data_IF_711170755749
#
_entry.id   IF_711170755749
#
_cell.length_a   1.000
_cell.length_b   1.000
_cell.length_c   1.000
_cell.angle_alpha   90.00
_cell.angle_beta   90.00
_cell.angle_gamma   90.00
#
_symmetry.space_group_name_H-M   'P 1'
#
loop_
_entity.id
_entity.type
_entity.pdbx_description
1 polymer ?
#
# COMPACT_ATOMS: atom_id res chain seq x y z
N UNK A 1 -46.85 -6.48 6.65
CA UNK A 1 -45.74 -6.89 7.00
C UNK A 1 -45.66 -8.69 6.44
N UNK A 2 -44.19 -9.13 6.00
CA UNK A 2 -44.01 -10.06 5.61
C UNK A 2 -43.97 -11.70 5.59
N UNK A 3 -44.42 -12.50 5.01
CA UNK A 3 -44.75 -14.14 5.54
C UNK A 3 -43.05 -14.80 5.82
N UNK A 4 -41.84 -13.78 5.35
CA UNK A 4 -40.75 -14.09 5.65
C UNK A 4 -40.05 -14.25 7.06
N UNK A 5 -40.94 -13.10 7.65
CA UNK A 5 -40.12 -12.73 8.99
C UNK A 5 -41.06 -14.37 9.85
N UNK A 6 -42.58 -14.70 9.53
CA UNK A 6 -43.13 -15.15 10.68
C UNK A 6 -42.25 -17.23 9.98
N UNK A 7 -41.55 -17.40 9.24
CA UNK A 7 -40.82 -18.53 8.75
C UNK A 7 -39.30 -18.31 10.07
N UNK A 8 -38.97 -17.28 10.44
CA UNK A 8 -37.82 -17.36 11.17
C UNK A 8 -38.35 -17.15 12.83
N UNK A 9 -39.66 -17.14 13.15
CA UNK A 9 -39.82 -16.53 14.88
C UNK A 9 -39.85 -17.81 15.50
N UNK A 10 -39.99 -18.81 14.49
CA UNK A 10 -40.16 -20.29 15.35
C UNK A 10 -38.45 -21.29 15.47
N UNK A 11 -37.82 -20.51 14.98
CA UNK A 11 -36.46 -21.16 15.13
C UNK A 11 -35.44 -20.90 15.82
N UNK A 12 -34.84 -21.66 16.31
CA UNK A 12 -33.93 -21.48 17.27
C UNK A 12 -33.05 -20.63 17.31
N UNK A 13 -32.54 -19.77 18.40
CA UNK A 13 -31.56 -18.50 18.27
C UNK A 13 -30.24 -19.34 17.28
N UNK A 14 -29.31 -20.22 17.63
CA UNK A 14 -28.39 -20.77 16.92
C UNK A 14 -28.54 -20.84 15.26
N UNK A 15 -30.05 -21.19 14.92
CA UNK A 15 -29.99 -21.14 13.74
C UNK A 15 -30.33 -19.61 12.79
N UNK A 16 -31.15 -19.09 13.87
CA UNK A 16 -31.22 -17.46 13.02
C UNK A 16 -29.21 -17.13 13.06
N UNK A 17 -28.83 -17.34 13.81
CA UNK A 17 -27.15 -16.81 13.94
C UNK A 17 -26.66 -17.16 12.72
N UNK A 18 -26.52 -18.22 12.73
CA UNK A 18 -26.07 -19.04 11.48
C UNK A 18 -26.71 -18.54 10.01
N UNK A 19 -27.56 -18.73 9.76
CA UNK A 19 -28.22 -17.36 8.78
C UNK A 19 -27.55 -16.05 8.14
N UNK A 20 -27.95 -15.01 9.60
CA UNK A 20 -27.31 -14.17 9.69
C UNK A 20 -25.74 -14.26 9.52
N UNK A 21 -25.16 -14.83 9.72
CA UNK A 21 -23.93 -15.53 9.71
C UNK A 21 -23.50 -15.80 8.25
N UNK A 22 -24.30 -16.25 7.41
CA UNK A 22 -24.01 -17.07 6.12
C UNK A 22 -24.66 -15.60 5.22
N UNK A 23 -25.41 -14.88 5.38
CA UNK A 23 -25.46 -13.39 4.99
C UNK A 23 -24.24 -12.41 5.13
N UNK A 24 -23.66 -12.33 6.03
CA UNK A 24 -22.28 -11.56 6.57
C UNK A 24 -21.43 -12.21 5.26
N UNK A 25 -21.18 -13.39 5.53
CA UNK A 25 -20.53 -14.00 4.20
C UNK A 25 -20.30 -13.87 3.03
N UNK A 26 -21.84 -13.77 2.57
CA UNK A 26 -22.26 -13.33 1.13
C UNK A 26 -21.99 -12.09 0.78
N UNK A 27 -22.13 -11.02 2.13
CA UNK A 27 -22.50 -10.02 0.87
C UNK A 27 -20.97 -9.38 1.66
N UNK A 28 -20.02 -9.89 2.48
CA UNK A 28 -18.57 -9.68 2.69
C UNK A 28 -17.13 -10.23 2.99
N UNK A 29 -17.66 -11.72 2.16
CA UNK A 29 -16.78 -12.37 2.30
C UNK A 29 -15.67 -12.55 1.26
N UNK A 30 -14.26 -13.12 1.34
CA UNK A 30 -13.35 -13.02 0.21
C UNK A 30 -13.71 -14.37 -0.60
N UNK A 31 -13.95 -13.80 -1.77
CA UNK A 31 -13.90 -14.41 -2.78
C UNK A 31 -13.09 -15.30 -2.97
N UNK A 32 -13.04 -17.25 -3.19
CA UNK A 32 -12.36 -17.80 -3.02
C UNK A 32 -12.97 -18.90 -4.25
N UNK A 33 -12.34 -19.75 -4.47
CA UNK A 33 -12.12 -21.00 -5.51
C UNK A 33 -13.45 -21.48 -5.59
N UNK A 34 -14.52 -21.76 -6.63
CA UNK A 34 -16.06 -22.54 -6.52
C UNK A 34 -15.76 -23.93 -6.00
N UNK A 35 -16.16 -24.13 -4.33
CA UNK A 35 -16.41 -25.58 -4.38
C UNK A 35 -17.35 -26.07 -5.26
N UNK A 36 -17.71 -27.36 -5.05
CA UNK A 36 -18.54 -28.05 -5.74
C UNK A 36 -19.87 -27.72 -6.00
N UNK A 37 -21.01 -27.32 -5.27
CA UNK A 37 -22.51 -27.02 -4.86
C UNK A 37 -22.06 -25.68 -5.49
N UNK A 38 -20.87 -24.41 -5.17
CA UNK A 38 -20.79 -23.20 -5.98
C UNK A 38 -20.60 -23.33 -7.52
N UNK A 39 -19.86 -24.43 -7.71
CA UNK A 39 -19.35 -24.61 -9.25
C UNK A 39 -20.74 -24.89 -9.97
N UNK A 40 -21.49 -26.08 -9.43
CA UNK A 40 -22.49 -26.43 -10.27
C UNK A 40 -23.98 -25.12 -10.26
N UNK A 41 -24.12 -24.54 -9.08
CA UNK A 41 -24.93 -23.28 -8.96
C UNK A 41 -24.71 -22.23 -9.93
N UNK A 42 -23.46 -22.11 -10.67
CA UNK A 42 -22.47 -20.98 -11.28
C UNK A 42 -22.88 -19.83 -9.77
N UNK A 43 -22.91 -19.89 -8.16
CA UNK A 43 -22.67 -19.17 -7.29
C UNK A 43 -20.94 -18.41 -6.82
N UNK A 44 -21.34 -17.22 -6.42
CA UNK A 44 -19.55 -16.98 -5.99
C UNK A 44 -19.27 -17.60 -4.36
N UNK A 45 -17.96 -18.34 -4.34
CA UNK A 45 -17.69 -19.33 -3.40
C UNK A 45 -16.98 -18.21 -2.25
N UNK A 46 -18.36 -17.61 -1.64
CA UNK A 46 -17.27 -16.73 -0.23
C UNK A 46 -17.12 -17.36 0.87
N UNK A 47 -16.03 -16.92 1.33
CA UNK A 47 -15.16 -17.12 2.86
C UNK A 47 -15.32 -16.06 3.78
N UNK A 48 -15.74 -15.83 5.48
CA UNK A 48 -15.22 -15.43 6.22
C UNK A 48 -13.40 -15.71 6.71
N UNK A 49 -13.05 -14.98 7.30
CA UNK A 49 -11.38 -15.56 7.62
C UNK A 49 -10.97 -16.48 8.25
N UNK A 50 -12.11 -17.22 9.55
CA UNK A 50 -11.82 -17.92 9.90
C UNK A 50 -13.27 -18.56 9.98
N UNK A 51 -13.85 -19.11 8.92
CA UNK A 51 -14.68 -19.92 8.22
C UNK A 51 -14.46 -20.91 7.53
N UNK A 52 -14.13 -22.18 8.11
CA UNK A 52 -13.70 -23.60 7.15
C UNK A 52 -14.88 -23.80 6.17
N UNK A 53 -15.54 -22.96 5.97
CA UNK A 53 -16.75 -23.38 5.25
C UNK A 53 -17.78 -22.15 4.10
N UNK A 54 -17.86 -21.90 3.15
CA UNK A 54 -18.31 -21.28 2.19
C UNK A 54 -19.60 -20.42 2.95
N UNK A 55 -20.30 -19.27 2.94
CA UNK A 55 -21.81 -18.95 3.07
C UNK A 55 -22.35 -19.83 2.80
N UNK A 56 -23.01 -20.41 1.34
CA UNK A 56 -23.86 -21.29 1.69
C UNK A 56 -23.49 -22.46 1.90
N UNK A 57 -22.31 -23.51 2.28
CA UNK A 57 -22.29 -24.34 3.71
C UNK A 57 -22.72 -23.72 5.02
N UNK A 58 -22.80 -22.60 5.28
CA UNK A 58 -22.87 -21.95 6.65
C UNK A 58 -24.19 -22.35 6.75
N UNK A 59 -25.03 -21.74 5.74
CA UNK A 59 -26.49 -21.86 5.78
C UNK A 59 -26.80 -23.00 5.90
N UNK A 60 -26.29 -24.04 5.43
CA UNK A 60 -27.14 -25.42 4.97
C UNK A 60 -26.38 -25.91 6.29
N UNK A 61 -25.61 -25.73 7.34
CA UNK A 61 -25.00 -26.59 8.25
C UNK A 61 -24.31 -27.59 8.14
N UNK A 62 -23.51 -28.15 6.35
CA UNK A 62 -22.46 -28.92 6.34
C UNK A 62 -21.59 -28.56 5.88
N UNK A 63 -20.04 -29.76 5.71
CA UNK A 63 -18.98 -29.55 5.31
C UNK A 63 -18.60 -28.94 4.08
N UNK A 64 -18.32 -27.72 3.97
CA UNK A 64 -17.55 -27.29 2.59
C UNK A 64 -16.44 -28.33 2.30
N UNK A 65 -16.62 -28.52 0.81
CA UNK A 65 -15.87 -29.14 0.13
C UNK A 65 -14.93 -28.52 -0.51
N UNK A 66 -14.61 -26.92 -0.84
CA UNK A 66 -13.88 -26.16 -1.21
C UNK A 66 -12.66 -26.66 -1.01
N UNK A 67 -11.74 -27.22 -1.99
CA UNK A 67 -10.65 -27.61 -2.69
C UNK A 67 -9.23 -26.83 -1.80
N UNK A 68 -9.25 -27.33 -0.66
CA UNK A 68 -7.93 -26.54 -0.05
C UNK A 68 -6.52 -26.11 -0.87
N UNK A 69 -5.83 -24.97 -0.69
CA UNK A 69 -5.29 -24.48 -1.87
C UNK A 69 -4.25 -25.88 -1.65
N UNK A 70 -3.68 -26.44 -3.21
CA UNK A 70 -2.76 -27.07 -3.18
C UNK A 70 -1.68 -26.68 -2.68
N UNK A 71 -0.63 -27.63 -2.19
CA UNK A 71 0.40 -27.42 -1.91
C UNK A 71 1.03 -26.38 -2.80
N UNK A 72 1.33 -27.05 -3.81
CA UNK A 72 2.01 -25.90 -5.22
C UNK A 72 1.42 -24.51 -5.51
N UNK A 73 -0.34 -24.17 -5.01
CA UNK A 73 -0.64 -23.15 -5.01
C UNK A 73 -0.06 -22.09 -4.11
N UNK A 74 0.11 -22.53 -2.87
CA UNK A 74 0.44 -22.06 -2.00
C UNK A 74 1.90 -21.85 -2.12
N UNK A 75 2.66 -22.81 -2.49
CA UNK A 75 4.08 -22.02 -2.68
C UNK A 75 4.73 -21.71 -3.50
N UNK A 76 3.59 -21.19 -4.62
CA UNK A 76 3.76 -20.49 -5.74
C UNK A 76 3.32 -18.78 -5.31
N UNK A 77 2.31 -18.35 -4.12
CA UNK A 77 1.87 -17.23 -3.39
C UNK A 77 3.08 -16.77 -2.57
N UNK A 78 3.89 -18.12 -2.31
CA UNK A 78 4.64 -18.04 -1.11
C UNK A 78 5.90 -17.43 -1.67
N UNK A 79 6.63 -17.94 -3.10
CA UNK A 79 7.46 -17.55 -4.05
C UNK A 79 7.21 -16.08 -4.11
N UNK A 80 6.30 -16.01 -4.99
CA UNK A 80 5.30 -14.39 -5.53
C UNK A 80 5.77 -13.48 -4.57
N UNK A 81 5.20 -13.44 -3.13
CA UNK A 81 5.07 -12.86 -2.18
C UNK A 81 6.98 -12.31 -1.24
N UNK A 82 7.51 -13.22 -1.65
CA UNK A 82 9.46 -13.44 -1.44
C UNK A 82 9.92 -11.99 -2.52
N UNK A 83 9.37 -12.52 -3.42
CA UNK A 83 10.34 -11.81 -5.20
C UNK A 83 9.35 -10.68 -4.44
N UNK A 84 8.25 -9.94 -4.24
CA UNK A 84 7.74 -8.79 -4.55
C UNK A 84 8.62 -8.04 -2.75
N UNK A 85 8.62 -8.79 -1.89
CA UNK A 85 9.52 -8.02 -0.49
C UNK A 85 10.84 -7.52 -0.52
N UNK A 86 11.62 -8.60 -1.89
CA UNK A 86 12.63 -8.39 -2.31
C UNK A 86 12.90 -7.00 -3.19
N UNK A 87 12.15 -6.88 -4.29
CA UNK A 87 11.82 -5.64 -5.30
C UNK A 87 11.24 -4.43 -4.16
N UNK A 88 10.71 -4.99 -3.34
CA UNK A 88 10.09 -3.35 -2.04
C UNK A 88 11.41 -2.82 -1.58
N UNK A 89 12.94 -3.71 -1.12
CA UNK A 89 13.34 -3.23 0.02
C UNK A 89 15.02 -2.89 -0.85
N UNK A 90 15.08 -3.27 -2.11
CA UNK A 90 16.08 -2.98 -3.41
C UNK A 90 15.34 -1.60 -4.10
N UNK A 91 13.98 -0.94 -4.59
CA UNK A 91 13.56 -0.15 -4.40
C UNK A 91 13.33 1.24 -3.29
N UNK A 92 13.48 0.36 -2.17
CA UNK A 92 13.61 1.67 -0.69
C UNK A 92 14.90 1.87 -0.72
N UNK A 93 16.06 1.31 -0.50
CA UNK A 93 17.18 1.47 -1.01
C UNK A 93 17.87 2.53 -1.75
N UNK A 94 17.42 2.19 -3.36
CA UNK A 94 17.31 3.04 -4.09
C UNK A 94 17.19 4.63 -4.29
N UNK A 95 15.72 4.51 -3.66
CA UNK A 95 14.70 5.55 -3.04
C UNK A 95 15.93 6.18 -1.90
N UNK A 96 15.88 5.59 -0.84
CA UNK A 96 16.94 6.58 0.24
C UNK A 96 18.59 7.09 -0.30
N UNK A 97 19.07 6.28 -1.80
CA UNK A 97 20.24 6.89 -1.83
C UNK A 97 20.03 8.06 -2.49
N UNK A 98 19.07 8.11 -3.18
CA UNK A 98 18.48 8.99 -4.64
C UNK A 98 17.82 10.05 -3.85
N UNK A 99 17.28 9.94 -2.92
CA UNK A 99 16.91 11.14 -1.71
C UNK A 99 17.86 11.81 -1.18
N UNK A 100 19.35 11.25 -0.87
CA UNK A 100 20.27 11.94 -0.34
C UNK A 100 21.28 12.53 -1.06
N UNK A 101 21.37 11.82 -2.59
CA UNK A 101 22.01 12.87 -3.38
C UNK A 101 20.94 13.98 -3.74
N UNK A 102 19.85 13.89 -3.93
CA UNK A 102 18.92 15.33 -4.50
C UNK A 102 19.23 16.10 -3.28
N UNK A 103 19.32 15.64 -2.12
CA UNK A 103 19.45 16.93 -0.65
C UNK A 103 21.22 17.52 -1.10
N UNK A 104 22.13 17.03 -1.85
CA UNK A 104 23.34 17.04 -1.85
C UNK A 104 23.74 18.14 -2.59
N UNK A 105 22.73 17.61 -4.02
CA UNK A 105 22.99 18.39 -5.22
C UNK A 105 21.78 19.59 -4.96
N UNK A 106 20.97 19.73 -3.86
CA UNK A 106 19.97 20.82 -3.38
C UNK A 106 20.98 22.21 -2.65
N UNK A 107 22.01 21.60 -1.76
CA UNK A 107 23.11 22.34 -1.27
C UNK A 107 23.97 22.60 -2.42
N UNK A 108 24.29 22.10 -3.15
CA UNK A 108 25.60 23.08 -4.02
C UNK A 108 24.79 24.05 -4.89
N UNK A 109 23.49 23.76 -5.43
CA UNK A 109 22.78 24.74 -6.10
C UNK A 109 22.36 25.98 -4.87
N UNK A 110 22.22 26.20 -3.59
CA UNK A 110 22.25 26.79 -3.06
C UNK A 110 23.17 27.64 -2.52
N UNK A 111 24.49 27.59 -2.67
CA UNK A 111 25.98 28.29 -2.26
C UNK A 111 25.83 28.73 -3.53
N UNK A 112 26.03 28.16 -4.94
CA UNK A 112 25.94 28.49 -6.48
C UNK A 112 25.28 30.35 -5.91
N UNK A 113 23.76 29.62 -5.79
CA UNK A 113 23.11 31.23 -5.40
C UNK A 113 23.47 32.17 -4.72
N UNK A 114 23.94 31.73 -3.86
CA UNK A 114 24.54 32.83 -2.83
C UNK A 114 25.81 33.72 -3.25
N UNK A 115 26.62 32.97 -3.67
CA UNK A 115 27.72 33.72 -4.53
C UNK A 115 27.37 34.10 -5.50
N UNK A 116 26.67 34.00 -6.48
CA UNK A 116 25.81 34.53 -7.61
C UNK A 116 25.36 35.69 -7.15
N UNK A 117 24.44 35.99 -5.89
CA UNK A 117 23.90 37.09 -5.39
C UNK A 117 25.70 37.95 -5.07
N UNK A 118 26.03 37.25 -4.14
CA UNK A 118 27.55 38.41 -3.56
C UNK A 118 27.96 38.41 -4.61
N UNK A 119 28.56 38.05 -5.75
CA UNK A 119 29.18 38.79 -6.76
C UNK A 119 28.31 39.97 -7.68
N UNK A 120 26.84 39.33 -7.85
CA UNK A 120 25.98 40.78 -8.26
C UNK A 120 26.00 41.97 -7.29
N UNK A 121 26.23 42.23 -5.90
CA UNK A 121 25.82 42.77 -5.03
C UNK A 121 27.31 43.90 -4.95
N UNK A 122 28.63 42.91 -5.17
CA UNK A 122 30.09 43.66 -5.40
C UNK A 122 29.77 44.14 -6.72
N UNK A 123 29.73 43.61 -8.36
CA UNK A 123 29.95 44.39 -8.92
C UNK A 123 28.88 45.35 -9.31
N UNK A 124 27.43 45.55 -8.22
CA UNK A 124 27.12 46.81 -8.51
C UNK A 124 27.41 48.11 -7.24
N UNK A 125 27.89 47.51 -6.50
CA UNK A 125 29.35 48.40 -5.63
C UNK A 125 30.27 48.90 -6.13
N UNK A 126 31.05 48.13 -7.46
CA UNK A 126 31.97 48.65 -8.33
C UNK A 126 31.82 50.08 -8.98
N UNK A 127 30.52 49.76 -9.63
CA UNK A 127 30.05 50.44 -10.79
C UNK A 127 29.87 51.54 -9.75
N UNK A 128 29.55 51.20 -8.72
CA UNK A 128 29.04 52.68 -7.79
C UNK A 128 30.13 53.70 -7.72
N UNK A 129 31.10 53.06 -6.99
CA UNK A 129 32.27 53.28 -6.67
C UNK A 129 33.77 53.93 -7.68
N UNK A 130 33.30 53.63 -9.00
CA UNK A 130 34.22 53.81 -9.84
C UNK A 130 35.22 52.78 -10.14
N UNK A 131 35.74 51.95 -10.74
CA UNK A 131 36.76 51.37 -11.19
C UNK A 131 38.12 51.06 -10.10
N UNK A 132 38.45 52.66 -9.66
CA UNK A 132 39.67 53.20 -9.56
C UNK A 132 39.68 52.70 -7.39
N UNK A 133 38.91 51.81 -6.87
CA UNK A 133 39.47 52.03 -5.93
C UNK A 133 39.92 50.33 -5.21
N UNK A 134 40.21 49.30 -5.96
CA UNK A 134 40.53 47.94 -6.13
C UNK A 134 41.98 47.04 -5.79
N UNK A 135 43.29 48.67 -5.57
CA UNK A 135 44.60 47.56 -5.15
C UNK A 135 44.47 47.92 -3.74
N UNK A 136 43.49 47.65 -2.51
CA UNK A 136 43.45 47.91 -0.87
C UNK A 136 43.33 46.82 -0.41
N UNK A 137 42.08 45.85 -1.20
CA UNK A 137 41.75 44.50 -0.43
C UNK A 137 41.73 43.46 -0.71
N UNK A 138 42.70 42.89 -1.23
CA UNK A 138 43.13 41.79 -1.56
C UNK A 138 44.16 41.21 -0.34
N UNK A 139 44.10 41.94 0.87
CA UNK A 139 44.22 41.26 1.67
C UNK A 139 43.57 40.62 3.31
N UNK A 140 42.52 41.11 3.11
CA UNK A 140 41.68 40.48 4.45
C UNK A 140 41.29 39.48 4.13
N UNK A 141 41.38 38.37 3.26
CA UNK A 141 40.33 36.64 3.25
C UNK A 141 41.68 35.72 4.00
N UNK A 142 42.88 36.35 4.43
CA UNK A 142 43.87 35.20 5.32
C UNK A 142 43.93 35.04 6.56
N UNK A 143 43.30 35.39 7.59
CA UNK A 143 43.13 35.68 8.87
C UNK A 143 42.24 35.19 9.84
#
# INVERSE_FOLDING_TARGET
>A
LNRINKLHSNRSVKTQERYRFAELISAFGVEMPACAHCRETGAFCRFAENSSRCGKYVSLDQSCNTGRFSASAAGRLIREKRKVLSEEAEAESANAAALQALLASQARLDRARKQRKLLEERAAEMIRRGFNSLEGFADEEDR
#
